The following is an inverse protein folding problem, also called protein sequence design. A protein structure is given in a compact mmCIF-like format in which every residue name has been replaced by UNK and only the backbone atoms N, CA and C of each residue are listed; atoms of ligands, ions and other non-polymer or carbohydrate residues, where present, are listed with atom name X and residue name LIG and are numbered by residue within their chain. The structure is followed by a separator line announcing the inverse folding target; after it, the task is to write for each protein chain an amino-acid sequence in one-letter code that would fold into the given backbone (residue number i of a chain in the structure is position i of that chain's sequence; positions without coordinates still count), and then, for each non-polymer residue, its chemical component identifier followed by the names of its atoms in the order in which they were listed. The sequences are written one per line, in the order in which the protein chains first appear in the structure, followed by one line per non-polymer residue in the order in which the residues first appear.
data_IF_847848545099
#
_entry.id   IF_847848545099
#
_cell.length_a   1.000
_cell.length_b   1.000
_cell.length_c   1.000
_cell.angle_alpha   90.00
_cell.angle_beta   90.00
_cell.angle_gamma   90.00
#
_symmetry.space_group_name_H-M   'P 1'
#
loop_
_entity.id
_entity.type
_entity.pdbx_description
1 polymer ?
#
# COMPACT_ATOMS: atom_id res chain seq x y z
N UNK A 1 2.13 19.85 4.41
CA UNK A 1 1.06 19.01 3.40
C UNK A 1 2.02 18.74 2.21
N UNK A 2 1.46 17.54 1.55
CA UNK A 2 2.28 17.12 0.17
C UNK A 2 1.63 17.80 -0.64
N UNK A 3 2.77 18.56 -1.37
CA UNK A 3 2.93 19.23 -3.14
C UNK A 3 1.95 18.30 -3.94
N UNK A 4 1.09 18.99 -4.28
CA UNK A 4 0.26 18.82 -5.73
C UNK A 4 0.00 17.27 -6.24
N UNK A 5 -0.80 16.75 -4.90
CA UNK A 5 -1.81 15.77 -5.15
C UNK A 5 -3.38 16.08 -4.34
N UNK A 6 -4.73 16.09 -4.28
CA UNK A 6 -5.35 15.83 -3.75
C UNK A 6 -4.88 15.10 -2.07
N UNK A 7 -5.37 15.47 -1.52
CA UNK A 7 -4.55 15.38 0.10
C UNK A 7 -5.43 13.82 0.05
N UNK A 8 -4.89 12.77 -0.37
CA UNK A 8 -5.67 11.77 0.09
C UNK A 8 -6.60 11.56 1.51
N UNK A 9 -7.71 11.28 1.70
CA UNK A 9 -8.52 10.92 2.49
C UNK A 9 -7.68 10.10 4.10
N UNK A 10 -6.84 10.97 4.82
CA UNK A 10 -6.45 9.75 5.50
C UNK A 10 -6.92 8.51 5.99
N UNK A 11 -8.63 8.02 6.01
CA UNK A 11 -9.08 7.75 6.21
C UNK A 11 -8.73 6.10 5.07
N UNK A 12 -8.54 6.15 4.05
CA UNK A 12 -7.80 5.59 2.95
C UNK A 12 -6.67 5.44 3.06
N UNK A 13 -5.57 5.82 3.86
CA UNK A 13 -4.04 5.01 3.85
C UNK A 13 -4.16 3.98 4.02
N UNK A 14 -4.02 2.56 3.22
CA UNK A 14 -3.66 1.45 3.81
C UNK A 14 -2.38 1.71 4.30
N UNK A 15 -1.57 0.31 3.94
CA UNK A 15 -0.38 0.09 4.25
C UNK A 15 1.02 0.84 3.84
N UNK A 16 1.85 1.64 4.44
CA UNK A 16 3.26 1.87 3.43
C UNK A 16 3.87 1.00 3.52
N UNK A 17 4.28 0.78 2.10
CA UNK A 17 5.17 -0.43 1.59
C UNK A 17 6.91 0.19 1.50
N UNK A 18 7.10 1.11 1.20
CA UNK A 18 8.66 1.55 1.08
C UNK A 18 8.33 3.17 1.69
N UNK A 19 9.54 3.89 1.71
CA UNK A 19 9.38 5.45 1.94
C UNK A 19 10.72 5.34 1.58
N UNK A 20 10.84 6.74 0.35
CA UNK A 20 11.74 7.56 0.36
C UNK A 20 11.96 8.90 0.16
N UNK A 21 13.01 9.19 0.62
CA UNK A 21 12.96 10.97 0.60
C UNK A 21 13.76 11.47 -0.47
N UNK A 22 14.65 12.65 -0.76
CA UNK A 22 15.33 13.23 -1.53
C UNK A 22 14.88 14.59 -1.14
N UNK A 23 15.59 15.41 -0.84
CA UNK A 23 16.12 16.98 -1.07
C UNK A 23 15.27 17.55 -1.97
N UNK A 24 14.50 18.84 -1.32
CA UNK A 24 13.56 19.53 -1.99
C UNK A 24 14.88 20.26 -3.61
N UNK A 25 15.94 20.38 -2.63
CA UNK A 25 16.92 21.20 -3.90
C UNK A 25 18.42 20.74 -4.02
N UNK A 26 18.81 20.71 -5.11
CA UNK A 26 19.97 20.36 -5.22
C UNK A 26 20.17 18.85 -5.79
N UNK A 27 20.80 18.30 -6.08
CA UNK A 27 20.88 16.81 -6.60
C UNK A 27 19.60 15.38 -5.94
N UNK A 28 18.76 15.13 -6.52
CA UNK A 28 17.45 14.41 -5.67
C UNK A 28 18.24 13.33 -6.24
N UNK A 29 19.10 13.02 -5.01
CA UNK A 29 19.39 11.22 -4.58
C UNK A 29 18.37 10.98 -3.89
N UNK A 30 18.29 9.58 -4.46
CA UNK A 30 17.22 9.03 -3.83
C UNK A 30 17.53 8.24 -2.15
N UNK A 31 17.32 8.55 -1.10
CA UNK A 31 17.13 7.79 0.26
C UNK A 31 16.03 6.83 0.97
N UNK A 32 16.19 5.82 1.16
CA UNK A 32 15.09 4.35 1.85
C UNK A 32 15.27 4.90 2.90
N UNK A 33 14.00 5.14 3.64
CA UNK A 33 13.62 4.76 5.09
C UNK A 33 13.35 3.81 5.56
N UNK A 34 14.28 3.40 6.65
CA UNK A 34 13.94 1.75 7.48
C UNK A 34 12.74 1.97 8.05
N UNK A 35 11.48 1.74 8.11
CA UNK A 35 10.77 1.09 9.33
C UNK A 35 11.17 0.67 10.50
N UNK A 36 10.63 1.50 11.62
CA UNK A 36 11.01 1.49 13.40
C UNK A 36 9.88 1.16 13.98
N UNK A 37 10.40 0.93 15.31
CA UNK A 37 9.21 1.19 16.06
C UNK A 37 9.42 2.62 16.84
N UNK A 38 8.47 2.87 17.32
CA UNK A 38 8.66 4.49 18.23
C UNK A 38 9.37 4.72 19.29
N UNK A 39 9.85 3.56 19.48
CA UNK A 39 10.38 3.46 20.64
C UNK A 39 11.85 3.58 20.85
N UNK A 40 11.84 2.60 19.11
CA UNK A 40 13.81 3.24 18.39
C UNK A 40 13.97 4.36 18.46
N UNK A 41 12.84 4.61 17.97
CA UNK A 41 13.60 6.04 16.89
C UNK A 41 13.80 7.53 18.21
N UNK A 42 13.02 7.01 19.18
CA UNK A 42 12.79 8.14 20.76
C UNK A 42 14.31 7.82 21.29
N UNK A 43 14.67 6.43 21.42
CA UNK A 43 16.06 6.02 21.88
C UNK A 43 16.92 6.71 21.23
N UNK A 44 17.33 6.26 19.29
CA UNK A 44 17.86 6.89 18.34
C UNK A 44 17.94 8.29 18.66
N UNK A 45 17.17 8.96 18.33
CA UNK A 45 17.26 10.35 18.31
C UNK A 45 16.77 10.94 19.83
N UNK A 46 17.05 10.77 20.90
CA UNK A 46 16.36 11.59 21.83
C UNK A 46 16.33 13.08 21.98
N UNK A 47 17.34 13.61 21.21
CA UNK A 47 17.50 15.23 21.14
C UNK A 47 16.57 15.16 19.43
N UNK A 48 15.55 16.32 19.70
CA UNK A 48 14.99 16.72 18.67
C UNK A 48 16.01 18.10 17.84
N UNK A 49 16.59 18.40 18.87
CA UNK A 49 16.93 19.95 18.00
C UNK A 49 18.82 18.97 16.96
N UNK A 50 18.88 17.61 16.67
CA UNK A 50 19.61 17.49 16.66
C UNK A 50 19.23 17.34 15.39
N UNK A 51 19.49 17.88 14.25
CA UNK A 51 18.96 17.66 12.78
C UNK A 51 20.29 16.73 11.85
N UNK A 52 19.35 16.23 10.76
CA UNK A 52 20.23 15.47 9.68
C UNK A 52 19.12 14.69 9.03
N UNK A 53 20.04 13.95 8.04
CA UNK A 53 19.24 13.54 7.00
C UNK A 53 18.36 12.36 7.40
N UNK A 54 16.88 12.21 7.68
CA UNK A 54 16.36 10.89 7.91
C UNK A 54 16.43 9.39 7.25
N UNK A 55 16.69 8.81 8.26
CA UNK A 55 17.24 7.46 7.71
C UNK A 55 16.30 6.34 8.30
N UNK A 56 15.38 6.47 9.32
CA UNK A 56 14.45 5.70 9.76
C UNK A 56 12.68 6.78 9.97
N UNK A 57 11.74 5.73 10.33
CA UNK A 57 10.87 6.50 10.18
C UNK A 57 9.64 5.34 10.78
N UNK A 58 8.70 5.81 11.92
CA UNK A 58 7.48 4.63 12.35
C UNK A 58 6.11 5.68 12.27
N UNK A 59 5.23 4.48 12.34
CA UNK A 59 4.08 5.38 12.36
C UNK A 59 4.25 6.22 14.39
N UNK A 60 3.77 7.23 14.39
CA UNK A 60 3.50 7.78 15.90
C UNK A 60 2.14 7.75 16.09
N UNK A 61 1.00 7.56 15.35
CA UNK A 61 -0.56 7.99 15.30
C UNK A 61 -0.85 6.85 13.88
N UNK A 62 -2.94 6.84 13.82
CA UNK A 62 -3.12 6.90 12.73
C UNK A 62 -2.93 7.55 11.48
N UNK A 63 -2.45 8.39 11.73
CA UNK A 63 -2.32 9.76 10.97
C UNK A 63 -0.89 10.89 10.78
N UNK A 64 -0.58 10.33 11.76
CA UNK A 64 1.32 10.96 11.98
C UNK A 64 2.05 9.76 11.85
N UNK A 65 3.10 10.44 10.98
CA UNK A 65 4.79 9.94 11.01
C UNK A 65 5.89 10.58 11.81
N UNK A 66 6.32 10.05 12.62
CA UNK A 66 7.98 10.04 12.77
C UNK A 66 8.99 9.91 12.17
N UNK A 67 9.83 10.41 11.56
CA UNK A 67 11.38 10.06 10.88
C UNK A 67 12.66 10.38 12.12
N UNK A 68 13.38 10.21 11.94
CA UNK A 68 14.30 10.63 12.91
C UNK A 68 15.98 10.03 11.67
N UNK A 69 16.71 10.63 12.12
CA UNK A 69 16.98 12.22 12.49
C UNK A 69 16.20 13.38 12.27
N UNK A 70 16.13 14.73 12.89
CA UNK A 70 15.04 15.37 12.44
C UNK A 70 15.26 16.10 10.96
N UNK A 71 14.57 16.43 10.30
CA UNK A 71 15.42 16.57 9.22
C UNK A 71 16.03 17.95 9.61
N UNK A 72 17.11 17.96 8.32
CA UNK A 72 18.06 19.17 8.25
C UNK A 72 17.44 20.26 6.93
N UNK A 73 16.97 19.79 6.35
CA UNK A 73 16.63 20.11 5.41
C UNK A 73 15.25 19.91 5.02
N UNK A 74 14.66 20.52 3.91
CA UNK A 74 13.30 19.99 3.20
C UNK A 74 13.80 18.93 2.28
N UNK A 75 12.73 17.90 2.31
CA UNK A 75 12.77 16.80 1.82
C UNK A 75 11.66 16.79 1.47
N UNK A 76 11.06 16.20 -0.19
CA UNK A 76 9.96 15.59 -0.58
C UNK A 76 9.90 13.97 -0.07
N UNK A 77 8.86 13.29 -0.22
CA UNK A 77 8.61 12.09 0.68
C UNK A 77 7.93 11.40 -0.70
N UNK A 78 8.65 10.37 -0.83
CA UNK A 78 8.07 9.28 -1.90
C UNK A 78 7.29 8.00 -1.09
N UNK A 79 6.46 8.23 -1.29
CA UNK A 79 5.09 6.85 -0.63
C UNK A 79 5.22 5.62 -1.30
N UNK A 80 5.62 4.20 -1.54
CA UNK A 80 4.83 3.14 -1.85
C UNK A 80 3.71 2.56 -0.88
N UNK A 81 2.32 3.22 -1.31
CA UNK A 81 1.27 2.16 -0.90
C UNK A 81 0.61 1.80 -1.03
N UNK A 82 -0.14 0.76 -0.36
CA UNK A 82 -1.03 0.09 -0.79
C UNK A 82 -2.93 0.94 -0.21
N UNK A 83 -3.55 1.19 -0.98
CA UNK A 83 -4.43 1.93 -0.79
C UNK A 83 -5.82 1.47 -0.76
N UNK A 84 -7.00 1.43 -0.15
CA UNK A 84 -7.85 1.15 -0.21
C UNK A 84 -8.91 1.71 -1.49
N UNK A 85 -8.98 1.12 -2.38
CA UNK A 85 -10.09 2.02 -3.58
C UNK A 85 -11.07 2.71 -2.90
N UNK A 86 -11.80 4.28 -3.51
CA UNK A 86 -12.43 5.31 -3.01
C UNK A 86 -13.35 4.35 -3.31
N UNK A 87 -14.74 4.71 -2.33
CA UNK A 87 -15.58 4.12 -2.08
C UNK A 87 -16.97 4.61 -3.48
N UNK A 88 -17.90 4.09 -3.70
CA UNK A 88 -19.05 4.85 -4.87
C UNK A 88 -19.53 5.99 -3.39
N UNK A 89 -19.88 7.13 -4.79
CA UNK A 89 -20.95 7.91 -3.76
C UNK A 89 -21.31 8.49 -5.07
N UNK A 90 -22.09 9.55 -4.95
CA UNK A 90 -23.02 10.02 -6.42
C UNK A 90 -22.06 11.39 -7.22
N UNK A 91 -20.61 11.63 -6.59
CA UNK A 91 -19.97 11.96 -7.17
C UNK A 91 -18.83 11.08 -7.75
N UNK A 92 -18.44 9.53 -7.57
CA UNK A 92 -17.45 9.00 -7.70
C UNK A 92 -18.24 8.18 -8.14
N UNK A 93 -18.69 7.98 -9.57
CA UNK A 93 -19.17 6.85 -9.97
C UNK A 93 -18.43 5.15 -10.32
N UNK A 94 -17.28 5.59 -10.59
CA UNK A 94 -16.51 4.73 -11.11
C UNK A 94 -15.52 3.93 -10.12
N UNK A 95 -15.19 2.66 -9.47
CA UNK A 95 -14.19 1.94 -8.57
C UNK A 95 -13.14 1.55 -9.82
N UNK A 96 -12.35 1.11 -8.97
CA UNK A 96 -11.09 0.12 -9.09
C UNK A 96 -11.48 -1.09 -9.45
N UNK A 97 -12.48 -1.73 -8.42
CA UNK A 97 -13.04 -2.86 -8.69
C UNK A 97 -13.99 -3.34 -9.90
N UNK A 98 -14.41 -2.12 -9.97
CA UNK A 98 -15.61 -1.97 -11.52
C UNK A 98 -14.98 -2.39 -12.40
N UNK A 99 -13.80 -1.63 -12.98
CA UNK A 99 -12.63 -1.63 -14.09
C UNK A 99 -11.82 -2.84 -14.17
N UNK A 100 -11.47 -4.05 -12.71
CA UNK A 100 -10.68 -4.77 -12.99
C UNK A 100 -11.27 -5.76 -12.81
N UNK A 101 -12.40 -6.08 -12.16
CA UNK A 101 -12.99 -7.50 -11.22
C UNK A 101 -14.87 -7.14 -11.67
N UNK A 102 -15.13 -6.70 -12.43
CA UNK A 102 -16.44 -6.70 -12.75
C UNK A 102 -17.35 -8.24 -12.17
N UNK A 103 -17.10 -8.73 -12.49
CA UNK A 103 -17.63 -10.32 -12.24
C UNK A 103 -17.44 -10.39 -10.60
N UNK A 104 -16.76 -9.96 -9.67
CA UNK A 104 -16.52 -10.07 -8.49
C UNK A 104 -17.74 -8.87 -7.83
N UNK A 105 -17.60 -7.60 -8.41
CA UNK A 105 -18.43 -6.68 -7.98
C UNK A 105 -19.85 -7.33 -8.13
N UNK A 106 -20.21 -7.44 -9.35
CA UNK A 106 -21.53 -7.93 -9.80
C UNK A 106 -21.81 -9.57 -8.70
N UNK A 107 -21.52 -10.06 -8.51
CA UNK A 107 -21.93 -11.68 -7.96
C UNK A 107 -21.79 -11.34 -6.40
N UNK A 108 -20.99 -10.38 -5.99
CA UNK A 108 -21.03 -10.06 -4.64
C UNK A 108 -22.12 -8.94 -4.42
N UNK A 109 -22.15 -8.23 -4.96
CA UNK A 109 -23.81 -7.36 -4.98
C UNK A 109 -25.27 -8.12 -5.19
N UNK A 110 -24.94 -9.34 -6.17
CA UNK A 110 -26.12 -9.78 -6.00
C UNK A 110 -26.45 -11.39 -4.67
N UNK A 111 -25.09 -11.61 -4.64
CA UNK A 111 -25.15 -12.39 -2.94
C UNK A 111 -25.71 -11.67 -1.60
N UNK A 112 -25.35 -10.50 -1.56
CA UNK A 112 -25.80 -9.60 -0.46
C UNK A 112 -26.92 -9.00 -1.17
N UNK A 113 -27.70 -8.69 -1.90
CA UNK A 113 -29.17 -8.66 -2.59
C UNK A 113 -30.14 -9.75 -1.95
N UNK A 114 -29.63 -11.12 -2.65
CA UNK A 114 -30.33 -11.98 -2.18
C UNK A 114 -30.56 -12.43 -0.77
N UNK A 115 -29.46 -12.63 -0.06
CA UNK A 115 -29.59 -12.24 1.35
C UNK A 115 -30.66 -11.35 1.97
N UNK A 116 -30.45 -10.33 1.75
CA UNK A 116 -31.66 -9.28 2.40
C UNK A 116 -33.03 -9.50 1.59
N UNK A 117 -33.42 -10.05 -0.16
CA UNK A 117 -34.60 -10.15 0.06
C UNK A 117 -34.70 -11.40 0.67
N UNK A 118 -34.09 -12.28 1.55
CA UNK A 118 -34.64 -13.65 1.59
C UNK A 118 -34.73 -14.70 0.41
N UNK A 119 -34.83 -14.44 -0.69
CA UNK A 119 -34.18 -15.52 -1.70
C UNK A 119 -33.91 -16.87 -1.50
N UNK A 120 -33.98 -17.51 -2.52
CA UNK A 120 -33.98 -19.31 -2.49
C UNK A 120 -32.38 -19.40 -2.07
N UNK A 121 -32.38 -20.28 -1.05
CA UNK A 121 -30.90 -20.57 -0.92
C UNK A 121 -30.08 -21.56 -2.07
N UNK A 122 -30.52 -22.02 -2.83
CA UNK A 122 -30.18 -22.69 -4.03
C UNK A 122 -29.26 -21.66 -4.81
N UNK A 123 -30.22 -20.64 -5.45
CA UNK A 123 -29.43 -19.27 -6.26
C UNK A 123 -28.57 -18.56 -5.22
N UNK A 124 -28.56 -18.72 -3.89
CA UNK A 124 -27.59 -17.44 -3.31
C UNK A 124 -26.32 -18.48 -2.98
N UNK A 125 -26.04 -19.99 -3.05
CA UNK A 125 -25.19 -20.65 -2.61
C UNK A 125 -24.55 -20.55 -4.38
N UNK A 126 -25.29 -20.50 -5.47
CA UNK A 126 -25.04 -20.26 -6.58
C UNK A 126 -23.75 -18.77 -6.95
N UNK A 127 -24.31 -17.81 -6.54
CA UNK A 127 -24.23 -16.25 -6.71
C UNK A 127 -22.44 -16.72 -5.64
N UNK A 128 -22.86 -17.14 -4.81
CA UNK A 128 -21.40 -17.23 -3.36
C UNK A 128 -20.28 -17.90 -4.10
N UNK A 129 -20.33 -18.87 -4.73
CA UNK A 129 -19.50 -19.72 -5.31
C UNK A 129 -19.20 -19.15 -6.42
N UNK A 130 -20.01 -18.37 -7.03
CA UNK A 130 -19.71 -17.38 -8.11
C UNK A 130 -18.60 -16.24 -8.15
N UNK A 131 -18.91 -15.88 -6.49
CA UNK A 131 -18.21 -14.82 -6.27
C UNK A 131 -17.30 -15.38 -5.81
N UNK A 132 -16.89 -16.37 -5.49
CA UNK A 132 -15.40 -17.29 -4.92
C UNK A 132 -14.41 -17.47 -6.23
N UNK A 133 -15.14 -17.65 -7.12
CA UNK A 133 -14.51 -18.45 -8.02
C UNK A 133 -13.60 -16.81 -8.99
N UNK A 134 -14.75 -15.58 -8.88
CA UNK A 134 -13.97 -14.71 -9.33
C UNK A 134 -13.17 -13.98 -8.19
N UNK A 135 -13.32 -14.01 -7.10
CA UNK A 135 -12.12 -13.64 -6.14
C UNK A 135 -10.77 -14.32 -5.99
N UNK A 136 -11.13 -15.49 -6.66
CA UNK A 136 -9.42 -16.42 -6.85
C UNK A 136 -9.12 -15.96 -7.69
N UNK A 137 -10.25 -15.81 -9.54
CA UNK A 137 -9.38 -14.94 -10.62
C UNK A 137 -8.94 -14.14 -10.37
N UNK A 138 -9.36 -12.91 -9.53
CA UNK A 138 -8.26 -11.76 -9.44
C UNK A 138 -7.22 -11.75 -7.95
N UNK A 139 -7.20 -12.93 -7.26
CA UNK A 139 -5.74 -13.11 -6.57
C UNK A 139 -4.73 -13.65 -7.60
N UNK A 140 -5.17 -14.43 -8.17
CA UNK A 140 -4.47 -15.17 -9.29
C UNK A 140 -3.46 -13.85 -10.47
N UNK A 141 -4.07 -12.97 -10.68
CA UNK A 141 -4.09 -12.29 -11.48
C UNK A 141 -2.87 -10.75 -10.67
N UNK A 142 -3.27 -10.92 -9.30
CA UNK A 142 -2.68 -9.66 -8.68
C UNK A 142 -1.34 -10.60 -8.25
N UNK A 143 -1.42 -11.71 -7.68
CA UNK A 143 0.01 -12.50 -7.47
C UNK A 143 0.66 -12.37 -8.66
N UNK A 144 0.30 -12.65 -10.04
CA UNK A 144 1.41 -12.60 -11.31
C UNK A 144 1.63 -11.17 -11.71
N UNK A 145 1.28 -10.07 -10.89
CA UNK A 145 1.69 -8.95 -11.32
C UNK A 145 3.11 -8.61 -9.73
N UNK A 146 3.00 -9.19 -8.80
CA UNK A 146 4.05 -8.92 -7.67
C UNK A 146 5.08 -10.61 -8.09
N UNK A 147 4.63 -10.97 -9.32
CA UNK A 147 5.90 -12.39 -9.35
C UNK A 147 7.45 -11.87 -9.99
N UNK A 148 6.99 -10.57 -10.29
CA UNK A 148 8.42 -9.93 -11.03
C UNK A 148 9.55 -9.47 -9.95
N UNK A 149 8.94 -9.25 -8.93
CA UNK A 149 9.79 -8.39 -7.66
C UNK A 149 10.78 -9.37 -6.63
N UNK A 150 11.87 -9.88 -7.67
CA UNK A 150 12.86 -10.75 -7.16
C UNK A 150 13.02 -10.19 -5.71
N UNK A 151 13.47 -8.93 -5.13
CA UNK A 151 13.83 -8.14 -3.89
C UNK A 151 12.62 -8.84 -3.16
N UNK A 152 11.47 -8.06 -3.27
CA UNK A 152 10.34 -8.32 -2.26
C UNK A 152 10.28 -9.93 -1.46
N UNK A 153 10.93 -10.84 -2.10
CA UNK A 153 10.89 -12.12 -1.44
C UNK A 153 12.25 -12.57 -0.12
N UNK A 154 12.77 -11.75 0.05
CA UNK A 154 13.91 -11.63 0.95
C UNK A 154 14.87 -12.79 0.31
N UNK A 155 14.19 -13.78 -1.05
CA UNK A 155 15.42 -14.57 -1.37
C UNK A 155 16.79 -14.29 -1.38
N UNK A 156 17.70 -14.78 -1.37
CA UNK A 156 18.99 -13.95 -1.26
C UNK A 156 19.53 -14.80 -2.64
N UNK A 157 19.85 -13.95 -3.54
CA UNK A 157 20.63 -14.30 -5.07
C UNK A 157 21.79 -14.53 -4.42
N UNK A 158 22.46 -16.31 -4.50
CA UNK A 158 23.57 -16.81 -4.31
C UNK A 158 23.71 -16.45 -5.61
N UNK A 159 25.47 -15.57 -5.99
CA UNK A 159 26.23 -15.54 -7.18
C UNK A 159 26.45 -17.14 -7.45
N UNK A 160 25.72 -17.09 -8.73
CA UNK A 160 26.05 -18.06 -9.74
C UNK A 160 27.43 -17.75 -10.26
N UNK A 161 28.43 -18.58 -9.35
CA UNK A 161 29.73 -18.86 -10.11
C UNK A 161 29.67 -19.43 -11.61
N UNK A 162 30.21 -18.86 -12.85
CA UNK A 162 30.19 -18.88 -13.73
C UNK A 162 31.30 -19.54 -13.63
N UNK A 163 31.30 -21.45 -13.62
CA UNK A 163 32.88 -21.91 -13.88
C UNK A 163 33.02 -21.12 -15.22
N UNK A 164 33.85 -20.61 -15.89
CA UNK A 164 33.86 -20.26 -17.23
C UNK A 164 35.26 -21.81 -17.43
N UNK A 165 35.01 -22.52 -18.68
CA UNK A 165 35.55 -23.63 -19.09
C UNK A 165 37.74 -22.77 -19.35
#
# INVERSE_FOLDING_TARGET
SLPGGSSPDPTSLGTIRTMHIFPATGTPTRTNLEQRDVSFITEYAPNRTSTGTPIYWAWWDHNSLIVAPTPDLAYNVELGITRLPTRLSSTNTTSWLGNNAPSALLYGSLAEAFKYLKGPAEMLQLYEQSYQRAIQELAVEQQGRHRRDEYMHGAIRLPIKSTSP
#
